data_IF_311243280517
#
_entry.id   IF_311243280517
#
_cell.length_a   1.000
_cell.length_b   1.000
_cell.length_c   1.000
_cell.angle_alpha   90.00
_cell.angle_beta   90.00
_cell.angle_gamma   90.00
#
_symmetry.space_group_name_H-M   'P 1'
#
loop_
_entity.id
_entity.type
_entity.pdbx_description
1 polymer ?
#
# COMPACT_ATOMS: atom_id res chain seq x y z
N UNK A 1 -13.80 -24.09 -26.06
CA UNK A 1 -13.74 -22.60 -25.47
C UNK A 1 -14.88 -22.07 -25.54
N UNK A 2 -15.61 -21.94 -24.78
CA UNK A 2 -16.52 -20.42 -24.71
C UNK A 2 -16.60 -19.29 -25.10
N UNK A 3 -17.50 -18.99 -25.99
CA UNK A 3 -16.98 -17.25 -26.31
C UNK A 3 -17.51 -16.42 -25.37
N UNK A 4 -16.66 -15.66 -24.88
CA UNK A 4 -17.15 -14.95 -23.63
C UNK A 4 -17.58 -13.46 -23.78
N UNK A 5 -18.24 -13.34 -23.64
CA UNK A 5 -18.83 -11.69 -24.12
C UNK A 5 -18.53 -10.65 -22.80
N UNK A 6 -18.25 -9.27 -22.75
CA UNK A 6 -18.45 -8.09 -21.91
C UNK A 6 -19.93 -7.87 -21.83
N UNK A 7 -20.43 -8.41 -20.52
CA UNK A 7 -21.76 -7.73 -20.39
C UNK A 7 -21.57 -6.19 -20.37
N UNK A 8 -21.91 -5.38 -21.05
CA UNK A 8 -22.31 -4.26 -21.08
C UNK A 8 -23.65 -3.72 -20.82
N UNK A 9 -24.77 -4.62 -20.15
CA UNK A 9 -25.48 -3.88 -19.70
C UNK A 9 -25.90 -2.82 -18.80
N UNK A 10 -25.03 -2.58 -18.51
CA UNK A 10 -24.68 -1.36 -17.26
C UNK A 10 -23.72 -0.19 -18.03
N UNK A 11 -22.88 -0.43 -18.52
CA UNK A 11 -21.87 -0.32 -18.87
C UNK A 11 -22.01 1.13 -19.90
N UNK A 12 -21.56 2.48 -19.64
CA UNK A 12 -21.67 3.42 -20.88
C UNK A 12 -21.18 3.22 -21.81
N UNK A 13 -21.84 3.16 -23.43
CA UNK A 13 -21.16 2.88 -24.32
C UNK A 13 -20.09 3.08 -24.88
N UNK A 14 -19.29 4.49 -24.59
CA UNK A 14 -18.04 4.75 -24.64
C UNK A 14 -17.43 4.06 -23.92
N UNK A 15 -16.92 3.34 -22.86
CA UNK A 15 -16.29 2.66 -22.05
C UNK A 15 -16.37 0.72 -22.43
N UNK A 16 -17.72 0.59 -22.89
CA UNK A 16 -17.72 -0.48 -23.61
C UNK A 16 -16.69 -0.48 -24.81
N UNK A 17 -17.35 0.14 -25.61
CA UNK A 17 -16.10 0.65 -26.95
C UNK A 17 -14.81 0.48 -26.69
N UNK A 18 -14.25 1.36 -25.43
CA UNK A 18 -13.27 1.53 -25.05
C UNK A 18 -12.32 0.50 -24.94
N UNK A 19 -13.31 -0.72 -23.66
CA UNK A 19 -12.61 -1.57 -23.60
C UNK A 19 -12.45 -2.62 -24.90
N UNK A 20 -12.95 -2.68 -25.75
CA UNK A 20 -13.39 -3.86 -27.01
C UNK A 20 -11.92 -2.83 -27.95
N UNK A 21 -11.97 -1.80 -28.21
CA UNK A 21 -10.51 -1.50 -28.50
C UNK A 21 -9.20 -1.67 -28.11
N UNK A 22 -9.33 -1.50 -26.48
CA UNK A 22 -8.42 -2.09 -26.48
C UNK A 22 -7.80 -3.83 -26.06
N UNK A 23 -8.87 -4.56 -26.32
CA UNK A 23 -8.40 -6.01 -26.49
C UNK A 23 -8.55 -6.26 -27.99
N UNK A 24 -6.79 -6.21 -28.47
CA UNK A 24 -6.57 -6.49 -29.39
C UNK A 24 -6.17 -8.11 -29.91
N UNK A 25 -6.29 -8.81 -29.22
CA UNK A 25 -6.36 -10.38 -29.68
C UNK A 25 -7.81 -11.39 -29.87
N UNK A 26 -7.71 -11.80 -30.85
CA UNK A 26 -9.17 -12.60 -31.76
C UNK A 26 -9.89 -13.41 -30.31
N UNK A 27 -8.92 -13.39 -29.79
CA UNK A 27 -9.48 -14.80 -29.03
C UNK A 27 -10.06 -14.19 -27.53
N UNK A 28 -10.10 -13.16 -27.05
CA UNK A 28 -10.60 -12.36 -26.15
C UNK A 28 -12.66 -11.77 -26.48
N UNK A 29 -12.72 -12.28 -28.59
CA UNK A 29 -13.77 -11.62 -28.24
C UNK A 29 -14.47 -12.90 -27.23
N UNK A 30 -15.21 -11.97 -26.08
CA UNK A 30 -16.52 -12.43 -25.84
C UNK A 30 -16.87 -13.35 -25.04
N UNK A 31 -17.36 -12.30 -23.41
CA UNK A 31 -18.14 -13.55 -22.54
C UNK A 31 -19.50 -13.18 -22.92
N UNK A 32 -20.22 -14.08 -24.04
CA UNK A 32 -21.90 -13.77 -23.79
C UNK A 32 -22.51 -14.55 -22.77
N UNK A 33 -22.03 -14.65 -21.80
CA UNK A 33 -22.81 -15.14 -20.69
C UNK A 33 -23.46 -14.32 -19.56
N UNK A 34 -24.70 -14.20 -19.37
CA UNK A 34 -25.64 -13.70 -18.29
C UNK A 34 -25.04 -13.89 -17.08
N UNK A 35 -24.25 -14.75 -16.63
CA UNK A 35 -23.56 -15.33 -15.36
C UNK A 35 -22.12 -14.39 -14.93
N UNK A 36 -21.75 -14.06 -16.10
CA UNK A 36 -20.60 -13.28 -15.74
C UNK A 36 -20.90 -11.76 -15.44
N UNK A 37 -20.32 -10.68 -14.33
CA UNK A 37 -19.82 -9.30 -14.67
C UNK A 37 -19.05 -8.92 -14.64
N UNK A 38 -18.42 -7.92 -15.49
CA UNK A 38 -17.17 -7.42 -15.63
C UNK A 38 -17.27 -6.07 -14.87
N UNK A 39 -15.97 -6.02 -14.31
CA UNK A 39 -15.19 -4.69 -13.16
C UNK A 39 -14.06 -4.12 -13.87
N UNK A 40 -13.79 -3.42 -13.37
CA UNK A 40 -12.60 -2.46 -13.23
C UNK A 40 -11.31 -3.72 -12.76
N UNK A 41 -10.12 -3.71 -13.51
CA UNK A 41 -9.02 -4.38 -12.28
C UNK A 41 -9.13 -3.87 -10.92
N UNK A 42 -8.84 -4.41 -9.86
CA UNK A 42 -8.66 -4.36 -8.64
C UNK A 42 -7.20 -3.67 -8.69
N UNK A 43 -7.37 -2.63 -7.82
CA UNK A 43 -6.22 -2.28 -7.15
C UNK A 43 -5.74 -2.15 -5.62
N UNK A 44 -4.63 -3.38 -5.38
CA UNK A 44 -3.95 -3.17 -4.02
C UNK A 44 -3.27 -2.14 -3.65
N UNK A 45 -3.45 -1.39 -2.80
CA UNK A 45 -3.01 -0.25 -2.13
C UNK A 45 -1.46 -0.71 -1.04
N UNK A 46 -1.67 -2.17 -0.69
CA UNK A 46 -0.59 -2.72 0.31
C UNK A 46 0.04 -3.90 -0.38
N UNK A 47 1.48 -3.59 -1.08
CA UNK A 47 1.97 -5.19 -1.32
C UNK A 47 3.18 -4.98 -0.85
N UNK A 48 4.28 -6.27 -0.99
CA UNK A 48 5.55 -6.41 -0.59
C UNK A 48 5.80 -7.01 -1.59
N UNK A 49 6.30 -6.76 -2.69
CA UNK A 49 7.35 -7.26 -3.63
C UNK A 49 8.64 -7.14 -3.26
N UNK A 50 9.33 -7.48 -2.13
CA UNK A 50 10.59 -7.38 -1.95
C UNK A 50 12.07 -6.86 -2.39
N UNK A 51 11.78 -6.23 -3.77
CA UNK A 51 12.96 -6.40 -4.85
C UNK A 51 13.15 -4.30 -4.77
N UNK A 52 14.05 -4.16 -4.54
CA UNK A 52 15.39 -5.04 -4.26
C UNK A 52 15.38 -5.40 -3.18
N UNK A 53 16.77 -6.64 -2.70
CA UNK A 53 17.41 -6.74 -1.70
C UNK A 53 16.77 -7.87 -0.72
N UNK A 54 15.36 -8.41 -1.01
CA UNK A 54 14.83 -9.57 -0.34
C UNK A 54 14.40 -10.52 -1.66
N UNK A 55 14.51 -10.71 -2.84
CA UNK A 55 14.27 -11.04 -4.19
C UNK A 55 13.85 -12.95 -3.53
N UNK A 56 14.19 -13.16 -2.57
CA UNK A 56 14.33 -14.78 -1.79
C UNK A 56 12.91 -14.88 -1.45
N UNK A 57 12.47 -13.65 -0.72
CA UNK A 57 10.82 -13.76 -0.62
C UNK A 57 9.69 -13.75 -1.42
N UNK A 58 10.33 -12.54 -2.35
CA UNK A 58 9.17 -12.28 -3.14
C UNK A 58 9.86 -11.43 -4.50
N UNK A 59 9.45 -11.78 -5.80
CA UNK A 59 10.34 -10.76 -7.13
C UNK A 59 9.36 -9.72 -7.43
N UNK A 60 9.76 -8.56 -8.44
CA UNK A 60 9.01 -7.92 -9.08
C UNK A 60 7.68 -8.78 -10.32
N UNK A 61 9.01 -9.63 -11.08
CA UNK A 61 7.89 -10.68 -11.82
C UNK A 61 7.00 -11.96 -11.10
N UNK A 62 7.55 -12.62 -9.63
CA UNK A 62 6.49 -13.36 -9.52
C UNK A 62 4.95 -12.49 -8.91
N UNK A 63 5.47 -11.69 -7.87
CA UNK A 63 4.25 -10.90 -6.98
C UNK A 63 3.69 -9.76 -8.09
N UNK A 64 4.22 -9.67 -9.38
CA UNK A 64 2.58 -9.24 -10.20
C UNK A 64 2.38 -10.03 -10.83
N UNK A 65 2.79 -11.44 -11.32
CA UNK A 65 1.97 -12.35 -12.09
C UNK A 65 1.00 -13.10 -11.05
N UNK A 66 1.27 -13.20 -9.92
CA UNK A 66 0.57 -13.33 -8.87
C UNK A 66 -0.61 -12.68 -8.57
N UNK A 67 -0.35 -11.19 -8.52
CA UNK A 67 -1.17 -9.97 -8.27
C UNK A 67 -2.66 -10.21 -10.04
N UNK A 68 -1.53 -10.32 -11.30
CA UNK A 68 -2.86 -10.70 -11.90
C UNK A 68 -3.80 -11.78 -12.17
N UNK A 69 -3.24 -12.86 -11.95
CA UNK A 69 -3.64 -13.99 -11.72
C UNK A 69 -5.09 -13.88 -10.78
N UNK A 70 -5.19 -12.88 -9.33
CA UNK A 70 -5.78 -12.41 -8.44
C UNK A 70 -6.69 -11.49 -9.74
N UNK A 71 -6.95 -10.89 -10.18
CA UNK A 71 -7.73 -10.13 -11.22
C UNK A 71 -6.88 -8.69 -10.68
N UNK A 72 -5.55 -8.32 -9.91
CA UNK A 72 -5.34 -6.79 -9.81
C UNK A 72 -4.65 -6.65 -11.52
N UNK A 73 -4.81 -5.39 -11.40
CA UNK A 73 -4.08 -4.73 -12.58
C UNK A 73 -3.13 -3.40 -12.21
N UNK A 74 -3.41 -3.26 -10.96
CA UNK A 74 -2.27 -1.82 -10.25
C UNK A 74 -2.34 -2.56 -8.88
N UNK A 75 -1.16 -2.41 -8.26
CA UNK A 75 -0.65 -3.08 -6.90
C UNK A 75 0.52 -1.51 -6.27
N UNK A 76 0.48 -1.23 -5.28
CA UNK A 76 1.07 0.10 -4.28
C UNK A 76 1.94 -0.86 -3.59
N UNK A 77 3.45 -0.31 -4.07
CA UNK A 77 4.52 -1.61 -3.06
C UNK A 77 5.09 -0.66 -1.65
N UNK A 78 5.10 -0.93 -0.71
CA UNK A 78 5.68 -1.04 0.82
C UNK A 78 6.98 -0.41 0.17
N UNK A 79 8.00 0.28 1.19
CA UNK A 79 9.08 0.49 1.16
C UNK A 79 10.51 -0.16 1.64
N UNK A 80 9.91 -0.78 2.71
CA UNK A 80 10.73 -1.74 3.32
C UNK A 80 11.56 -2.97 2.60
N UNK A 81 12.68 -2.20 2.05
CA UNK A 81 13.32 -3.02 0.48
C UNK A 81 15.07 -2.85 1.46
N UNK A 82 15.56 -3.09 0.37
CA UNK A 82 17.61 -2.94 0.45
C UNK A 82 18.11 -2.92 -0.51
N UNK A 83 18.42 -1.39 -1.10
CA UNK A 83 18.17 -0.09 -0.50
C UNK A 83 16.87 0.08 0.16
N UNK A 84 16.44 0.97 1.38
CA UNK A 84 14.93 1.42 1.18
C UNK A 84 14.87 2.60 0.21
N UNK A 85 14.11 2.55 -0.09
CA UNK A 85 13.79 4.16 -1.29
C UNK A 85 13.23 5.11 -0.66
N UNK A 86 14.31 5.74 0.06
CA UNK A 86 14.48 7.09 1.01
C UNK A 86 15.43 8.06 -0.06
N UNK A 87 15.70 7.69 -1.29
CA UNK A 87 16.16 8.66 -1.95
C UNK A 87 16.04 8.62 -3.11
N UNK A 88 16.10 9.18 -4.50
CA UNK A 88 15.82 9.54 -6.03
C UNK A 88 17.42 8.12 -6.38
N UNK A 89 18.24 7.95 -5.57
CA UNK A 89 18.72 7.30 -5.89
C UNK A 89 18.12 5.51 -5.75
N UNK A 90 18.34 5.53 -4.90
CA UNK A 90 17.88 4.23 -4.04
C UNK A 90 16.56 3.63 -4.90
N UNK A 91 15.55 4.80 -5.09
CA UNK A 91 14.28 4.50 -5.84
C UNK A 91 14.14 4.09 -7.54
N UNK A 92 15.12 4.57 -8.09
CA UNK A 92 15.35 4.63 -9.25
C UNK A 92 16.17 2.85 -9.18
N UNK A 93 16.56 2.12 -8.50
CA UNK A 93 17.18 0.71 -8.67
C UNK A 93 15.44 -0.29 -8.36
N UNK A 94 14.26 0.38 -7.33
CA UNK A 94 13.12 -0.13 -7.80
C UNK A 94 12.44 -0.38 -8.97
N UNK A 95 12.49 1.51 -9.19
CA UNK A 95 11.51 1.51 -10.68
C UNK A 95 11.84 0.88 -11.81
N UNK A 96 13.58 0.17 -11.91
CA UNK A 96 14.15 -0.36 -12.89
C UNK A 96 13.84 -1.65 -13.35
N UNK A 97 13.38 -2.28 -11.32
CA UNK A 97 12.88 -3.74 -12.02
C UNK A 97 11.60 -3.61 -11.77
N UNK A 98 10.87 -2.40 -11.86
CA UNK A 98 8.80 -2.82 -12.15
C UNK A 98 9.07 -2.65 -13.58
N UNK A 99 10.02 -1.66 -14.27
CA UNK A 99 10.01 -1.51 -15.51
C UNK A 99 10.47 -2.88 -16.43
N UNK A 100 11.07 -3.61 -15.66
CA UNK A 100 12.11 -4.47 -16.78
C UNK A 100 11.06 -5.74 -16.61
N UNK A 101 10.04 -5.55 -15.22
CA UNK A 101 9.54 -6.75 -14.57
C UNK A 101 8.35 -7.15 -14.40
N UNK A 102 7.63 -6.07 -14.42
CA UNK A 102 6.23 -6.02 -13.83
C UNK A 102 5.17 -6.31 -14.91
N UNK A 103 4.49 -6.96 -15.06
CA UNK A 103 2.92 -7.28 -16.23
C UNK A 103 2.03 -6.21 -15.57
N UNK A 104 1.95 -5.77 -14.76
CA UNK A 104 0.63 -5.08 -14.38
C UNK A 104 1.41 -3.70 -14.01
N UNK A 105 0.71 -2.83 -13.63
CA UNK A 105 0.80 -0.95 -12.83
C UNK A 105 1.44 -1.40 -11.24
N UNK A 106 2.56 -1.42 -11.09
CA UNK A 106 3.25 -1.42 -9.89
C UNK A 106 3.37 0.35 -9.60
N UNK A 107 3.14 1.09 -8.33
CA UNK A 107 2.97 2.31 -7.77
C UNK A 107 4.20 2.05 -6.59
N UNK A 108 5.15 2.28 -6.53
CA UNK A 108 6.09 2.45 -5.12
C UNK A 108 5.21 3.63 -4.34
N UNK A 109 5.99 3.43 -2.76
CA UNK A 109 6.01 4.51 -2.41
C UNK A 109 7.40 4.76 -2.08
N UNK A 110 7.74 5.75 -1.44
CA UNK A 110 8.91 5.84 -0.83
C UNK A 110 8.92 6.48 0.37
N UNK A 111 10.19 5.92 1.10
CA UNK A 111 10.09 6.05 2.88
C UNK A 111 9.89 7.51 3.21
N UNK A 112 9.43 7.82 4.38
CA UNK A 112 9.32 8.75 5.13
C UNK A 112 10.70 9.15 5.65
N UNK A 113 11.53 8.24 6.41
CA UNK A 113 12.55 8.66 6.90
C UNK A 113 13.81 7.96 6.30
N UNK A 114 14.80 8.67 6.66
CA UNK A 114 16.34 7.68 5.94
C UNK A 114 16.11 6.21 6.69
N UNK A 115 16.36 5.25 6.00
CA UNK A 115 16.16 4.10 6.06
C UNK A 115 15.29 3.51 7.01
N UNK A 116 14.30 4.53 7.04
CA UNK A 116 13.11 3.83 7.67
C UNK A 116 13.32 4.07 9.39
N UNK A 117 14.49 5.03 10.23
CA UNK A 117 14.44 4.98 11.28
C UNK A 117 13.78 5.69 11.85
N UNK A 118 12.81 7.23 11.99
CA UNK A 118 12.26 8.08 12.12
C UNK A 118 13.04 8.99 13.12
N UNK A 119 14.15 9.14 12.50
CA UNK A 119 15.54 10.35 13.12
C UNK A 119 15.45 11.78 12.00
N UNK A 120 15.39 11.25 10.64
CA UNK A 120 15.45 12.13 9.38
C UNK A 120 14.92 12.27 8.26
N UNK A 121 14.33 13.39 7.63
CA UNK A 121 13.38 12.86 6.84
C UNK A 121 13.97 12.42 5.65
N UNK A 122 13.60 11.30 4.39
CA UNK A 122 13.87 10.82 3.13
C UNK A 122 13.97 12.10 2.43
N UNK A 123 14.52 11.70 1.22
CA UNK A 123 14.57 13.10 -0.05
C UNK A 123 13.01 12.93 -0.61
N UNK A 124 11.92 13.70 -0.30
CA UNK A 124 10.91 13.54 -0.24
C UNK A 124 10.20 14.39 -1.60
N UNK A 125 10.90 15.58 -1.96
CA UNK A 125 10.76 16.28 -2.85
C UNK A 125 11.43 15.54 -3.92
N UNK A 126 12.42 15.08 -4.13
CA UNK A 126 13.07 14.32 -5.52
C UNK A 126 12.30 12.90 -5.23
N UNK A 127 11.63 12.20 -4.73
CA UNK A 127 11.48 11.11 -5.02
C UNK A 127 9.86 11.21 -5.66
N UNK A 128 9.17 12.62 -5.09
CA UNK A 128 7.49 12.99 -5.37
C UNK A 128 7.11 12.30 -6.86
N UNK A 129 7.48 12.76 -8.10
CA UNK A 129 7.34 12.58 -8.90
C UNK A 129 7.10 11.01 -9.71
N UNK A 130 7.68 10.32 -9.03
CA UNK A 130 7.68 8.59 -8.95
C UNK A 130 7.22 7.72 -8.19
N UNK A 131 6.57 8.32 -7.12
CA UNK A 131 5.77 7.40 -5.57
C UNK A 131 4.70 7.99 -6.10
N UNK A 132 3.61 6.89 -5.35
CA UNK A 132 1.83 7.29 -5.34
C UNK A 132 2.19 7.85 -3.72
N UNK A 133 2.93 7.83 -2.94
CA UNK A 133 2.88 8.40 -1.15
C UNK A 133 4.11 8.26 -0.53
N UNK A 134 3.76 8.16 0.74
CA UNK A 134 5.06 8.08 1.69
C UNK A 134 4.91 7.07 2.74
N UNK A 135 5.69 6.41 2.58
CA UNK A 135 5.34 5.20 4.03
C UNK A 135 7.15 4.73 4.72
N UNK A 136 6.84 4.84 6.39
CA UNK A 136 8.02 3.87 7.15
C UNK A 136 7.17 2.91 7.61
N UNK A 137 6.42 1.86 6.72
CA UNK A 137 6.21 0.44 6.29
C UNK A 137 6.68 -0.83 7.65
N UNK A 138 6.11 -1.22 8.55
CA UNK A 138 6.78 -2.57 9.42
C UNK A 138 7.42 -1.65 10.37
N UNK A 139 7.98 -0.22 10.33
CA UNK A 139 8.22 0.53 11.54
C UNK A 139 7.19 1.30 12.29
N UNK A 140 6.74 2.13 11.86
CA UNK A 140 6.03 3.74 11.77
C UNK A 140 6.81 4.58 12.50
N UNK A 141 6.58 6.04 12.34
CA UNK A 141 7.24 7.44 12.67
C UNK A 141 6.73 7.38 14.15
N UNK A 142 7.75 7.38 15.15
CA UNK A 142 7.24 7.32 16.47
C UNK A 142 7.18 8.42 17.22
N UNK A 143 7.69 9.56 16.38
CA UNK A 143 8.13 11.30 16.77
C UNK A 143 6.70 11.85 16.50
N UNK A 144 5.64 12.73 17.04
CA UNK A 144 5.16 13.80 16.37
C UNK A 144 4.94 14.50 15.57
N UNK A 145 6.80 15.22 15.97
CA UNK A 145 7.44 16.38 15.18
C UNK A 145 7.57 15.92 13.98
N UNK A 146 8.21 14.82 13.64
CA UNK A 146 8.21 13.64 12.60
C UNK A 146 7.42 13.91 11.47
N UNK A 147 6.51 13.39 12.40
CA UNK A 147 5.24 12.60 11.49
C UNK A 147 4.32 14.03 10.93
N UNK A 148 4.53 15.35 11.52
CA UNK A 148 4.07 16.36 11.46
C UNK A 148 4.71 17.17 10.39
N UNK A 149 6.00 16.89 10.43
CA UNK A 149 6.55 17.61 9.11
C UNK A 149 6.55 16.28 7.94
N UNK A 150 6.83 15.14 8.07
CA UNK A 150 6.28 14.45 6.67
C UNK A 150 4.67 14.98 6.69
N UNK A 151 3.91 15.35 7.00
CA UNK A 151 2.68 15.08 6.82
C UNK A 151 2.72 16.61 5.88
N UNK A 152 3.25 17.33 6.27
CA UNK A 152 3.26 18.90 6.52
C UNK A 152 4.24 18.95 4.65
N UNK A 153 5.04 18.05 4.52
CA UNK A 153 6.05 18.12 3.10
C UNK A 153 4.61 17.13 2.05
N UNK A 154 4.52 16.20 2.35
CA UNK A 154 3.69 15.37 1.82
C UNK A 154 2.18 15.82 1.18
N UNK A 155 2.03 16.99 1.72
CA UNK A 155 1.07 17.67 1.44
C UNK A 155 1.82 18.96 0.85
N UNK A 156 2.28 19.82 0.75
CA UNK A 156 3.08 20.32 -0.18
C UNK A 156 3.10 19.89 -1.62
N UNK A 157 3.89 18.48 -1.63
CA UNK A 157 3.81 17.73 -3.02
C UNK A 157 3.10 17.08 -3.35
N UNK A 158 1.55 17.11 -3.21
CA UNK A 158 0.39 16.54 -3.11
C UNK A 158 -0.16 14.95 -3.29
N UNK A 159 1.35 14.59 -2.15
CA UNK A 159 1.20 13.36 -1.61
C UNK A 159 0.80 13.16 -0.51
N UNK A 160 0.30 11.64 -0.60
CA UNK A 160 -0.38 11.09 1.08
C UNK A 160 0.66 10.44 1.68
N UNK A 161 0.55 10.87 3.23
CA UNK A 161 1.19 9.50 4.01
C UNK A 161 0.62 8.33 4.12
N UNK A 162 1.09 7.68 4.07
CA UNK A 162 0.45 5.81 4.47
C UNK A 162 0.90 5.21 5.06
N UNK A 163 0.40 5.34 6.57
CA UNK A 163 0.93 4.56 8.12
C UNK A 163 0.64 3.22 8.81
N UNK A 164 1.87 2.71 8.81
CA UNK A 164 1.93 1.89 9.80
C UNK A 164 1.57 2.04 11.58
N UNK A 165 1.03 1.75 11.82
CA UNK A 165 0.48 2.61 13.04
C UNK A 165 0.67 1.73 14.24
N UNK A 166 1.47 1.29 14.57
CA UNK A 166 2.39 1.02 15.83
C UNK A 166 3.07 1.06 17.00
N UNK A 167 2.60 1.66 17.81
CA UNK A 167 3.81 2.24 19.20
C UNK A 167 4.33 0.92 19.88
N UNK A 168 5.45 1.22 19.33
CA UNK A 168 7.46 -0.18 19.57
C UNK A 168 7.07 -0.05 20.66
N UNK A 169 7.08 1.08 21.79
CA UNK A 169 7.53 0.24 23.29
C UNK A 169 6.09 -0.53 23.96
N UNK A 170 5.19 -0.69 23.46
CA UNK A 170 4.00 -1.20 23.56
C UNK A 170 3.65 -2.66 23.16
N UNK A 171 5.00 -2.83 21.74
CA UNK A 171 4.94 -4.21 21.55
C UNK A 171 5.83 -5.44 22.17
N UNK A 172 6.40 -4.65 23.56
CA UNK A 172 6.99 -5.48 24.50
C UNK A 172 7.24 -6.98 23.72
N UNK A 173 7.86 -6.92 22.94
CA UNK A 173 8.55 -7.97 21.98
C UNK A 173 7.24 -9.47 21.97
N UNK A 174 6.12 -8.80 21.64
CA UNK A 174 5.12 -9.94 20.96
C UNK A 174 5.03 -9.73 19.50
N UNK A 175 4.25 -10.73 19.17
CA UNK A 175 4.22 -10.82 17.66
C UNK A 175 2.94 -11.54 17.36
N UNK A 176 1.78 -11.50 18.31
CA UNK A 176 0.76 -11.90 17.48
C UNK A 176 -0.25 -11.05 18.81
N UNK A 177 -1.36 -10.92 18.23
CA UNK A 177 -2.87 -9.69 19.29
C UNK A 177 -2.75 -10.43 20.75
N UNK A 178 -3.23 -9.84 21.42
CA UNK A 178 -3.63 -10.28 22.91
C UNK A 178 -4.43 -10.93 23.81
N UNK A 179 -4.68 -11.66 22.88
CA UNK A 179 -6.09 -12.08 22.45
C UNK A 179 -6.57 -13.34 23.15
N UNK A 180 -7.49 -14.35 23.09
CA UNK A 180 -8.24 -15.68 23.40
C UNK A 180 -7.07 -16.63 23.32
N UNK A 181 -6.62 -17.01 21.81
CA UNK A 181 -5.39 -17.69 21.44
C UNK A 181 -4.14 -17.29 22.05
N UNK A 182 -3.69 -15.78 22.23
CA UNK A 182 -2.69 -15.64 23.23
C UNK A 182 -2.88 -16.40 24.44
N UNK A 183 -3.64 -16.13 25.13
CA UNK A 183 -3.82 -16.36 26.17
C UNK A 183 -3.59 -17.93 26.57
N UNK A 184 -4.48 -18.76 25.86
CA UNK A 184 -4.40 -20.12 25.87
C UNK A 184 -3.24 -20.65 25.46
N UNK A 185 -2.34 -20.51 24.56
CA UNK A 185 -1.43 -20.62 23.91
C UNK A 185 0.10 -20.70 24.22
N UNK A 186 -0.01 -19.42 25.17
CA UNK A 186 0.98 -18.70 26.06
C UNK A 186 2.26 -18.21 25.10
N UNK A 187 1.65 -17.29 23.62
CA UNK A 187 2.85 -16.76 22.62
C UNK A 187 2.71 -14.91 23.68
N UNK A 188 3.60 -14.56 22.91
CA UNK A 188 3.28 -13.34 23.68
C UNK A 188 2.34 -12.32 22.71
N UNK A 189 1.86 -11.32 23.33
CA UNK A 189 0.72 -10.78 22.65
C UNK A 189 1.34 -9.64 22.29
N UNK A 190 0.38 -8.41 21.37
CA UNK A 190 0.60 -7.16 21.32
C UNK A 190 -0.78 -6.62 21.93
N UNK A 191 -0.97 -5.94 22.60
CA UNK A 191 -1.91 -4.86 23.23
C UNK A 191 -2.51 -4.04 21.73
N UNK A 192 -4.07 -4.18 21.93
CA UNK A 192 -4.92 -3.07 20.79
C UNK A 192 -4.34 -1.72 20.96
N UNK A 193 -3.64 -0.98 22.22
CA UNK A 193 -3.46 0.09 22.43
C UNK A 193 -2.15 0.14 21.62
N UNK A 194 -1.58 -0.20 21.30
CA UNK A 194 -0.04 -0.53 20.49
C UNK A 194 -0.32 0.39 18.49
N UNK A 195 -1.90 -0.07 18.22
CA UNK A 195 -2.14 0.34 17.45
C UNK A 195 -2.88 1.68 17.56
N UNK A 196 -4.31 1.60 18.27
CA UNK A 196 -4.80 2.69 18.46
C UNK A 196 -4.39 3.83 19.03
N UNK A 197 -3.42 3.89 19.95
CA UNK A 197 -2.67 5.33 20.18
C UNK A 197 -1.95 5.99 19.09
N UNK A 198 -1.11 5.37 18.22
CA UNK A 198 -0.73 6.29 17.31
C UNK A 198 -1.81 6.38 16.28
N UNK A 199 -2.67 5.92 15.99
CA UNK A 199 -3.81 6.07 14.99
C UNK A 199 -4.63 7.51 15.64
N UNK A 200 -4.51 7.73 17.30
CA UNK A 200 -5.12 8.45 17.63
C UNK A 200 -4.41 9.87 17.50
N UNK A 201 -2.99 10.00 17.93
CA UNK A 201 -1.68 10.76 17.51
C UNK A 201 -1.92 11.17 16.26
N UNK A 202 -1.62 10.38 15.44
CA UNK A 202 -1.69 11.08 14.05
C UNK A 202 -3.11 11.71 13.33
N UNK A 203 -4.12 11.34 13.63
CA UNK A 203 -5.11 11.73 13.32
C UNK A 203 -5.36 13.19 14.30
N UNK A 204 -5.00 13.64 15.10
CA UNK A 204 -4.80 15.06 15.85
C UNK A 204 -3.93 15.81 14.92
N UNK A 205 -3.26 15.11 14.34
CA UNK A 205 -2.21 15.71 13.45
C UNK A 205 -2.74 15.97 12.41
N UNK A 206 -3.50 15.30 11.56
CA UNK A 206 -4.35 15.29 10.58
C UNK A 206 -5.45 16.34 10.65
N UNK A 207 -5.91 16.68 11.90
CA UNK A 207 -6.86 17.90 11.91
C UNK A 207 -6.14 18.97 11.82
N UNK A 208 -4.96 19.30 12.27
CA UNK A 208 -3.94 20.67 12.23
C UNK A 208 -3.51 20.38 10.95
N UNK A 209 -2.52 19.57 9.95
CA UNK A 209 -2.65 19.55 8.57
C UNK A 209 -4.00 19.60 7.58
N UNK A 210 -5.13 19.32 7.94
CA UNK A 210 -6.17 19.28 7.19
C UNK A 210 -5.58 18.51 5.77
N UNK A 211 -4.62 17.34 5.62
CA UNK A 211 -4.33 16.26 4.59
C UNK A 211 -4.46 15.15 4.51
N UNK A 212 -4.82 14.52 3.64
CA UNK A 212 -4.58 13.24 3.19
C UNK A 212 -3.62 11.99 4.11
N UNK A 213 -4.34 11.47 4.76
CA UNK A 213 -3.73 10.22 5.68
C UNK A 213 -4.53 9.34 5.74
N UNK A 214 -3.58 7.89 5.45
CA UNK A 214 -4.11 6.37 5.32
C UNK A 214 -3.53 5.56 6.20
N UNK A 215 -4.61 5.12 6.93
CA UNK A 215 -4.01 3.86 7.88
C UNK A 215 -4.13 2.64 7.26
N UNK A 216 -3.08 2.31 7.54
CA UNK A 216 -2.70 0.68 7.03
C UNK A 216 -3.23 -0.39 7.95
N UNK A 217 -3.83 -1.23 7.14
CA UNK A 217 -4.37 -2.57 7.78
C UNK A 217 -4.51 -3.11 9.36
N UNK A 218 -5.34 -2.30 9.90
CA UNK A 218 -6.00 -1.80 10.99
C UNK A 218 -6.84 -2.86 11.66
N UNK A 219 -6.42 -3.86 12.87
CA UNK A 219 -6.82 -5.23 13.29
C UNK A 219 -7.60 -5.16 14.65
N UNK A 220 -7.81 -3.64 14.76
CA UNK A 220 -8.63 -3.86 16.41
C UNK A 220 -9.84 -3.38 15.82
N UNK A 221 -10.65 -2.97 16.71
CA UNK A 221 -11.94 -2.21 16.89
C UNK A 221 -12.07 -1.04 17.44
N UNK A 222 -10.84 -0.69 18.33
CA UNK A 222 -10.67 0.39 19.16
C UNK A 222 -10.51 1.53 17.33
N UNK A 223 -9.39 1.09 16.92
CA UNK A 223 -8.24 1.47 15.47
C UNK A 223 -9.83 1.89 14.71
N UNK A 224 -11.04 1.24 14.35
CA UNK A 224 -11.93 1.34 13.93
C UNK A 224 -12.81 2.24 14.60
N UNK A 225 -12.96 2.56 15.75
CA UNK A 225 -13.84 3.75 16.38
C UNK A 225 -12.80 4.79 16.26
N UNK A 226 -11.85 4.83 16.39
CA UNK A 226 -11.35 6.26 16.16
C UNK A 226 -11.28 6.83 15.18
N UNK A 227 -10.72 6.38 13.71
CA UNK A 227 -11.16 6.20 12.47
C UNK A 227 -12.28 6.83 12.67
N UNK A 228 -13.38 6.11 12.76
CA UNK A 228 -15.02 6.40 12.48
C UNK A 228 -15.67 7.42 12.81
N UNK A 229 -14.81 8.14 14.06
CA UNK A 229 -15.22 9.44 14.53
C UNK A 229 -14.09 10.55 14.12
N UNK A 230 -13.40 10.34 13.37
CA UNK A 230 -12.34 11.46 12.79
C UNK A 230 -13.07 11.59 11.57
#
# INVERSE_FOLDING_TARGET
MSNAKVITASLDQAVADAIRASISTPELSIFDDSRYSVFPGFCDVHVHFREPGFSYKETMVTGSQASARGGYTAVCTMPNLKPVPDSVENLNQQLKLIEEGSCIHVYPYGAITVGEQGEVLADLEGMAPNVIGFSDDGKGVQSDEMMLQAMLRAKALGKMIVAHCEVNDLLRGGYIHDGEYAREHGPRGICSESEGAQIARDLELVKDTGWAYHVCHISTKESVDIIRKA
#
